data_IF_504247324194
#
_entry.id   IF_504247324194
#
_cell.length_a   1.000
_cell.length_b   1.000
_cell.length_c   1.000
_cell.angle_alpha   90.00
_cell.angle_beta   90.00
_cell.angle_gamma   90.00
#
_symmetry.space_group_name_H-M   'P 1'
#
loop_
_entity.id
_entity.type
_entity.pdbx_description
1 polymer ?
#
# COMPACT_ATOMS: atom_id res chain seq x y z
N UNK A 1 -1.02 -1.44 16.01
CA UNK A 1 -1.45 -1.79 14.95
C UNK A 1 -2.70 -1.40 14.67
N UNK A 2 -2.73 -1.62 13.90
CA UNK A 2 -3.27 -0.20 12.29
C UNK A 2 -3.57 -0.58 11.05
N UNK A 3 -4.81 -0.46 10.22
CA UNK A 3 -5.36 -0.32 9.00
C UNK A 3 -4.91 0.08 8.19
N UNK A 4 -5.11 -0.23 6.92
CA UNK A 4 -4.36 0.97 5.78
C UNK A 4 -5.74 0.30 4.60
N UNK A 5 -6.26 1.31 3.62
CA UNK A 5 -6.84 0.89 2.77
C UNK A 5 -5.85 1.81 1.10
N UNK A 6 -5.35 0.53 0.58
CA UNK A 6 -4.60 0.86 -0.99
C UNK A 6 -5.70 -0.05 -2.01
N UNK A 7 -5.42 1.48 -2.71
CA UNK A 7 -6.72 1.24 -3.99
C UNK A 7 -5.11 1.69 -5.73
N UNK A 8 -4.98 0.04 -5.86
CA UNK A 8 -4.39 -0.28 -6.87
C UNK A 8 -4.89 -0.33 -7.95
N UNK A 9 -4.54 0.72 -9.14
CA UNK A 9 -5.29 0.44 -10.59
C UNK A 9 -6.66 0.63 -10.22
N UNK A 10 -7.79 1.24 -9.81
CA UNK A 10 -9.24 1.22 -9.33
C UNK A 10 -9.65 -0.08 -8.22
N UNK A 11 -8.66 -1.32 -7.76
CA UNK A 11 -8.76 -2.14 -7.12
C UNK A 11 -8.24 -1.66 -5.43
N UNK A 12 -9.35 -1.92 -4.67
CA UNK A 12 -9.47 -2.02 -2.96
C UNK A 12 -8.72 -2.84 -2.68
N UNK A 13 -7.31 -2.97 -1.34
CA UNK A 13 -6.93 -3.36 -0.62
C UNK A 13 -6.90 -3.25 1.07
N UNK A 14 -7.43 -3.95 1.36
CA UNK A 14 -7.19 -3.53 2.85
C UNK A 14 -6.22 -4.18 3.33
N UNK A 15 -5.26 -3.36 3.79
CA UNK A 15 -4.08 -4.09 5.02
C UNK A 15 -4.26 -3.96 6.52
N UNK A 16 -3.66 -5.18 6.73
CA UNK A 16 -3.26 -5.31 8.36
C UNK A 16 -2.07 -5.29 9.01
N UNK A 17 -1.73 -5.22 9.93
CA UNK A 17 -0.55 -5.22 10.70
C UNK A 17 -0.05 -6.76 10.20
N UNK A 18 0.95 -7.01 9.64
CA UNK A 18 1.62 -8.15 8.86
C UNK A 18 1.89 -8.24 7.68
N UNK A 19 0.66 -8.04 7.06
CA UNK A 19 0.51 -8.08 5.99
C UNK A 19 1.61 -7.09 4.57
N UNK A 20 2.12 -7.39 3.33
CA UNK A 20 2.97 -6.98 2.23
C UNK A 20 1.94 -6.64 1.24
N UNK A 21 2.20 -5.78 0.49
CA UNK A 21 1.43 -5.67 -0.98
C UNK A 21 2.85 -5.38 -1.84
N UNK A 22 2.54 -5.63 -3.08
CA UNK A 22 3.65 -5.30 -4.09
C UNK A 22 2.76 -3.83 -5.06
N UNK A 23 3.35 -2.84 -5.59
CA UNK A 23 2.70 -2.09 -6.19
C UNK A 23 3.88 -1.62 -7.36
N UNK A 24 2.93 -2.23 -8.23
CA UNK A 24 3.71 -2.18 -9.64
C UNK A 24 3.49 -1.20 -10.07
N UNK A 25 5.22 -1.27 -11.36
CA UNK A 25 5.41 0.38 -11.76
C UNK A 25 4.22 0.64 -12.68
N UNK A 26 4.44 2.10 -12.73
CA UNK A 26 3.35 2.67 -13.56
C UNK A 26 1.88 2.76 -13.74
N UNK A 27 1.34 1.90 -12.30
CA UNK A 27 -0.27 2.13 -11.93
C UNK A 27 -0.63 3.11 -11.01
N UNK A 28 -1.12 3.62 -10.77
CA UNK A 28 -2.29 4.86 -10.11
C UNK A 28 -2.25 3.69 -8.74
N UNK A 29 -1.33 4.76 -7.55
CA UNK A 29 -1.96 4.12 -6.36
C UNK A 29 -2.44 5.00 -5.45
N UNK A 30 -2.86 4.73 -4.46
CA UNK A 30 -4.02 5.37 -3.46
C UNK A 30 -4.08 4.97 -2.10
N UNK A 31 -3.57 5.41 -0.76
CA UNK A 31 -2.89 5.05 0.31
C UNK A 31 -4.25 6.01 1.01
N UNK A 32 -5.14 5.05 2.12
CA UNK A 32 -5.79 6.15 2.76
C UNK A 32 -5.72 5.18 3.98
N UNK A 33 -5.02 5.84 5.07
CA UNK A 33 -5.14 5.63 6.82
C UNK A 33 -6.47 4.88 7.12
N UNK A 34 -6.57 4.19 7.62
CA UNK A 34 -8.47 3.84 8.33
C UNK A 34 -8.10 4.22 9.46
N UNK A 35 -6.92 3.43 10.05
CA UNK A 35 -6.12 3.68 11.44
C UNK A 35 -4.89 4.70 11.41
N UNK A 36 -4.31 4.67 12.69
CA UNK A 36 -3.09 5.46 12.55
C UNK A 36 -2.23 3.80 12.62
N UNK A 37 -1.38 4.16 11.74
CA UNK A 37 -0.50 3.00 11.48
C UNK A 37 0.66 3.61 11.16
N UNK A 38 1.96 2.72 11.13
CA UNK A 38 2.82 2.79 10.51
C UNK A 38 3.20 1.62 9.02
N UNK A 39 4.09 2.42 8.09
CA UNK A 39 4.33 1.38 7.09
C UNK A 39 6.18 1.86 6.70
N UNK A 40 6.65 0.57 5.81
CA UNK A 40 7.79 0.53 5.52
C UNK A 40 7.56 0.38 4.09
N UNK A 41 8.43 1.29 3.21
CA UNK A 41 7.98 1.38 1.62
C UNK A 41 9.35 1.44 1.20
N UNK A 42 9.70 0.02 0.56
CA UNK A 42 10.56 -0.10 -0.65
C UNK A 42 10.56 0.16 -2.13
N UNK A 43 11.04 1.30 -2.32
CA UNK A 43 10.88 1.33 -3.94
C UNK A 43 11.85 0.56 -4.30
N UNK A 44 12.01 -0.18 -5.19
CA UNK A 44 12.84 -0.71 -6.26
C UNK A 44 12.49 -0.18 -7.80
N UNK A 45 13.75 0.95 -8.06
CA UNK A 45 13.46 1.24 -9.82
C UNK A 45 14.98 0.40 -10.28
N UNK A 46 14.89 -0.38 -11.56
CA UNK A 46 15.10 -0.33 -12.24
C UNK A 46 16.37 0.78 -12.97
N UNK A 47 17.55 0.72 -13.31
CA UNK A 47 18.48 2.20 -13.70
C UNK A 47 18.10 2.45 -15.35
#
# INVERSE_FOLDING_TARGET
>A
DGEAEITIGGNLHNLKKGDCIIMPANIPHALKAVERFKMLLTMIKQE
#
